data_IF_916719515551
#
_entry.id   IF_916719515551
#
_cell.length_a   1.000
_cell.length_b   1.000
_cell.length_c   1.000
_cell.angle_alpha   90.00
_cell.angle_beta   90.00
_cell.angle_gamma   90.00
#
_symmetry.space_group_name_H-M   'P 1'
#
loop_
_entity.id
_entity.type
_entity.pdbx_description
1 polymer ?
#
# COMPACT_ATOMS: atom_id res chain seq x y z
N UNK A 1 -18.92 1.41 -8.14
CA UNK A 1 -18.02 1.65 -7.75
C UNK A 1 -16.79 1.00 -6.62
N UNK A 2 -16.07 -0.16 -6.70
CA UNK A 2 -15.35 0.05 -5.50
C UNK A 2 -14.37 1.01 -6.30
N UNK A 3 -14.29 2.03 -5.34
CA UNK A 3 -13.46 2.83 -5.65
C UNK A 3 -12.13 2.59 -5.01
N UNK A 4 -10.58 2.05 -5.56
CA UNK A 4 -9.22 1.33 -5.75
C UNK A 4 -8.99 2.39 -4.89
N UNK A 5 -9.00 2.77 -3.55
CA UNK A 5 -8.35 3.26 -2.97
C UNK A 5 -6.75 3.14 -3.36
N UNK A 6 -6.14 4.76 -3.39
CA UNK A 6 -4.99 4.78 -3.97
C UNK A 6 -3.36 3.62 -3.39
N UNK A 7 -4.05 3.45 -1.70
CA UNK A 7 -3.34 2.90 -1.43
C UNK A 7 -3.02 1.51 -1.66
N UNK A 8 -4.33 0.48 -2.13
CA UNK A 8 -4.52 -0.70 -2.90
C UNK A 8 -3.73 -0.42 -4.52
N UNK A 9 -3.84 0.60 -4.60
CA UNK A 9 -2.92 0.89 -6.03
C UNK A 9 -1.35 1.11 -5.49
N UNK A 10 -1.31 2.03 -4.48
CA UNK A 10 0.39 1.03 -4.05
C UNK A 10 0.58 0.20 -3.85
N UNK A 11 0.47 -0.17 -3.46
CA UNK A 11 0.32 -2.21 -2.87
C UNK A 11 0.80 -3.22 -4.24
N UNK A 12 -0.45 -3.16 -5.15
CA UNK A 12 -0.28 -3.52 -6.66
C UNK A 12 0.99 -3.07 -7.11
N UNK A 13 1.61 -1.82 -7.31
CA UNK A 13 2.60 -1.11 -7.62
C UNK A 13 3.87 -2.05 -6.73
N UNK A 14 4.04 -2.30 -5.99
CA UNK A 14 5.26 -2.87 -5.19
C UNK A 14 4.68 -4.40 -5.18
N UNK A 15 3.80 -4.74 -5.58
CA UNK A 15 3.87 -6.14 -5.51
C UNK A 15 4.42 -6.79 -7.10
N UNK A 16 4.07 -6.12 -8.58
CA UNK A 16 4.08 -6.16 -9.24
C UNK A 16 5.68 -5.95 -9.50
N UNK A 17 6.03 -7.27 -10.49
CA UNK A 17 7.40 -7.57 -10.90
C UNK A 17 7.87 -6.81 -12.11
N UNK A 18 7.11 -6.07 -13.13
CA UNK A 18 7.20 -5.82 -13.73
C UNK A 18 7.17 -4.13 -13.84
N UNK A 19 6.96 -3.72 -12.55
CA UNK A 19 7.25 -1.98 -12.00
C UNK A 19 8.25 -2.00 -11.79
N UNK A 20 8.99 -0.73 -12.23
CA UNK A 20 10.29 0.09 -12.06
C UNK A 20 11.05 -0.11 -10.44
N UNK A 21 12.09 0.05 -9.96
CA UNK A 21 12.68 0.10 -8.66
C UNK A 21 11.96 1.73 -8.43
N UNK A 22 12.12 2.83 -9.24
CA UNK A 22 11.62 3.91 -8.77
C UNK A 22 10.55 3.72 -8.97
N UNK A 23 9.41 3.47 -9.28
CA UNK A 23 7.56 3.18 -9.07
C UNK A 23 7.65 2.33 -7.41
N UNK A 24 8.18 1.55 -7.48
CA UNK A 24 8.22 0.86 -6.44
C UNK A 24 8.87 1.86 -5.09
N UNK A 25 9.24 2.45 -5.21
CA UNK A 25 10.12 3.66 -4.39
C UNK A 25 8.87 4.46 -3.77
N UNK A 26 8.52 5.21 -4.90
CA UNK A 26 7.30 5.99 -4.43
C UNK A 26 6.30 5.83 -4.29
N UNK A 27 5.56 4.23 -4.48
CA UNK A 27 4.42 3.37 -3.57
C UNK A 27 5.02 3.14 -1.90
N UNK A 28 6.16 3.16 -1.87
CA UNK A 28 5.98 2.99 -0.70
C UNK A 28 6.50 4.34 0.34
N UNK A 29 7.01 5.12 -0.47
CA UNK A 29 6.55 6.59 0.34
C UNK A 29 5.23 7.14 0.59
N UNK A 30 4.47 6.91 -0.78
CA UNK A 30 3.01 7.03 -0.65
C UNK A 30 1.99 6.53 0.46
N UNK A 31 2.45 4.99 1.04
CA UNK A 31 1.72 4.16 1.87
C UNK A 31 2.60 4.69 3.53
N UNK A 32 4.18 4.98 3.79
CA UNK A 32 4.39 5.25 4.81
C UNK A 32 4.28 6.61 5.24
N UNK A 33 3.39 8.06 4.02
CA UNK A 33 3.35 9.04 4.37
C UNK A 33 1.68 9.15 4.18
N UNK A 34 0.97 7.76 4.91
CA UNK A 34 -0.43 7.45 4.72
C UNK A 34 -0.51 6.99 6.15
N UNK A 35 0.49 6.43 7.24
CA UNK A 35 0.70 6.34 8.68
C UNK A 35 1.49 4.57 8.60
N UNK A 36 1.78 3.97 7.04
CA UNK A 36 1.95 2.61 7.52
C UNK A 36 3.57 2.35 7.43
N UNK A 37 3.42 1.56 8.59
CA UNK A 37 5.21 0.53 9.11
C UNK A 37 5.41 0.20 7.78
N UNK A 38 6.59 -0.47 7.45
CA UNK A 38 6.96 -1.45 6.44
C UNK A 38 6.92 -2.87 7.05
N UNK A 39 6.91 -2.82 8.42
CA UNK A 39 5.88 -4.42 8.75
C UNK A 39 4.50 -4.12 8.24
N UNK A 40 3.54 -3.16 8.57
CA UNK A 40 2.45 -3.29 7.46
C UNK A 40 2.16 -3.52 6.56
N UNK A 41 3.41 -2.31 5.44
CA UNK A 41 3.50 -2.82 4.19
C UNK A 41 3.43 -4.46 3.83
N UNK A 42 4.59 -5.39 4.61
CA UNK A 42 4.94 -6.48 4.36
C UNK A 42 3.87 -7.47 4.54
N UNK A 43 3.44 -7.33 5.41
CA UNK A 43 2.09 -8.30 5.98
C UNK A 43 0.89 -7.99 5.18
N UNK A 44 0.72 -6.97 4.68
CA UNK A 44 -0.21 -6.47 3.88
C UNK A 44 -0.27 -7.27 2.30
N UNK A 45 1.30 -7.19 1.81
CA UNK A 45 1.76 -7.57 0.29
C UNK A 45 1.85 -9.18 0.71
N UNK A 46 2.35 -9.93 2.08
CA UNK A 46 2.28 -11.66 2.26
C UNK A 46 0.69 -12.13 2.41
N UNK A 47 -0.19 -11.38 2.90
CA UNK A 47 -1.62 -11.99 3.20
C UNK A 47 -2.42 -11.78 1.85
N UNK A 48 -1.73 -11.04 1.00
CA UNK A 48 -2.90 -11.02 -0.55
C UNK A 48 -4.26 -9.71 0.39
N UNK A 49 -4.06 -9.17 1.52
CA UNK A 49 -5.44 -8.99 1.65
C UNK A 49 -6.11 -7.40 1.87
N UNK A 50 -7.00 -7.12 1.94
CA UNK A 50 -7.63 -6.10 1.46
C UNK A 50 -7.22 -5.23 2.99
N UNK A 51 -6.61 -3.91 2.89
CA UNK A 51 -6.58 -3.15 4.32
C UNK A 51 -7.67 -2.76 4.49
N UNK A 52 -7.62 -3.02 5.64
CA UNK A 52 -8.89 -2.24 6.75
C UNK A 52 -8.29 -1.21 7.39
N UNK A 53 -8.80 -0.05 6.88
CA UNK A 53 -8.41 1.32 7.66
C UNK A 53 -9.35 1.45 8.82
N UNK A 54 -9.10 1.79 9.93
CA UNK A 54 -9.59 2.37 11.10
C UNK A 54 -9.72 3.72 11.38
N UNK A 55 -10.17 4.58 10.69
CA UNK A 55 -10.30 6.36 11.18
C UNK A 55 -10.60 6.60 12.44
N UNK A 56 -10.10 6.92 13.44
CA UNK A 56 -10.53 7.73 14.77
C UNK A 56 -10.37 8.77 14.44
N UNK A 57 -11.41 9.74 14.14
CA UNK A 57 -12.35 10.89 14.56
C UNK A 57 -11.95 11.69 15.95
N UNK A 58 -10.83 12.04 16.48
CA UNK A 58 -10.78 12.68 17.28
C UNK A 58 -11.73 14.46 17.79
#
# INVERSE_FOLDING_TARGET
MPSISYLNKALRIIRDKQCTKGAKLVAKQLLRNSGFTDRDIYDCLKQGSIIRITIFEA
#
